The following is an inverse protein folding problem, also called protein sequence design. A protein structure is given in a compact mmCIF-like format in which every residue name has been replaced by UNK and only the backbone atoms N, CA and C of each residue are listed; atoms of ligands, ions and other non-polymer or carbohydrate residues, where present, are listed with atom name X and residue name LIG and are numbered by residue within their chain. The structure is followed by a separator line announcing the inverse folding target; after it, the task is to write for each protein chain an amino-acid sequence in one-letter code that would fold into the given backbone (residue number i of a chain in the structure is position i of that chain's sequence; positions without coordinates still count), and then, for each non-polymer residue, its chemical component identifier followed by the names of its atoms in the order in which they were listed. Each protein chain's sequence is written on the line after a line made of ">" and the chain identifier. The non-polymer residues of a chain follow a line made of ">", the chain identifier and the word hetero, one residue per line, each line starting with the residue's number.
data_IF_362577359847
#
_entry.id   IF_362577359847
#
_cell.length_a   1.000
_cell.length_b   1.000
_cell.length_c   1.000
_cell.angle_alpha   90.00
_cell.angle_beta   90.00
_cell.angle_gamma   90.00
#
_symmetry.space_group_name_H-M   'P 1'
#
loop_
_entity.id
_entity.type
_entity.pdbx_description
1 polymer ?
#
# COMPACT_ATOMS: atom_id res chain seq x y z
N UNK A 1 3.85 -1.05 10.23
CA UNK A 1 5.13 0.07 9.66
C UNK A 1 4.38 1.54 9.62
N UNK A 2 4.75 2.17 10.59
CA UNK A 2 4.48 3.62 10.75
C UNK A 2 6.00 5.02 10.64
N UNK A 3 5.81 5.04 9.32
CA UNK A 3 7.32 6.52 9.13
C UNK A 3 8.11 5.47 8.52
N UNK A 4 7.82 4.57 7.05
CA UNK A 4 8.95 4.06 6.62
C UNK A 4 8.68 4.51 4.92
N UNK A 5 9.38 5.04 4.34
CA UNK A 5 10.21 5.03 2.69
C UNK A 5 9.80 3.48 2.25
N UNK A 6 8.82 3.82 1.45
CA UNK A 6 8.20 2.51 0.77
C UNK A 6 8.18 3.34 -0.72
N UNK A 7 8.57 4.18 -1.03
CA UNK A 7 8.25 5.05 -2.44
C UNK A 7 8.96 3.87 -3.55
N UNK A 8 8.57 3.52 -4.46
CA UNK A 8 8.84 2.47 -5.76
C UNK A 8 9.04 1.14 -5.51
N UNK A 9 8.57 0.80 -4.51
CA UNK A 9 8.27 -0.78 -4.20
C UNK A 9 7.27 -1.26 -4.46
N UNK A 10 7.61 -3.17 -4.78
CA UNK A 10 6.43 -3.51 -5.66
C UNK A 10 5.93 -4.38 -4.70
N UNK A 11 4.62 -4.42 -4.17
CA UNK A 11 4.12 -5.43 -3.41
C UNK A 11 3.05 -6.05 -4.57
N UNK A 12 3.42 -6.39 -5.79
CA UNK A 12 2.24 -6.89 -6.61
C UNK A 12 2.10 -8.49 -6.03
N UNK A 13 0.76 -9.03 -5.55
CA UNK A 13 0.15 -9.95 -4.91
C UNK A 13 0.65 -10.05 -3.62
N UNK A 14 0.95 -8.78 -2.89
CA UNK A 14 1.31 -9.08 -1.59
C UNK A 14 -0.31 -9.22 -0.71
N UNK A 15 0.06 -9.94 0.76
CA UNK A 15 -1.56 -10.01 1.26
C UNK A 15 -1.16 -8.98 2.30
N UNK A 16 -1.67 -7.94 2.27
CA UNK A 16 -1.40 -6.25 3.28
C UNK A 16 -2.89 -6.59 4.26
N UNK A 17 -3.56 -7.45 4.34
CA UNK A 17 -4.85 -7.74 5.14
C UNK A 17 -4.11 -7.03 6.43
N UNK A 18 -5.51 -6.37 6.89
CA UNK A 18 -5.48 -5.55 8.57
C UNK A 18 -3.91 -4.88 8.70
N UNK A 19 -2.90 -4.60 7.43
CA UNK A 19 -1.94 -3.62 7.95
C UNK A 19 -1.85 -2.40 8.08
N UNK A 20 -1.24 -2.29 8.75
CA UNK A 20 -0.94 -0.52 9.53
C UNK A 20 0.01 -0.14 8.88
N UNK A 21 -0.41 0.73 7.71
CA UNK A 21 0.93 1.41 6.96
C UNK A 21 0.58 2.83 6.89
N UNK A 22 0.73 3.75 8.44
CA UNK A 22 0.32 5.31 8.19
C UNK A 22 1.39 6.14 8.50
N UNK A 23 1.32 6.82 8.48
CA UNK A 23 2.36 8.01 7.70
C UNK A 23 3.40 7.93 7.45
N UNK A 24 3.18 6.46 5.84
CA UNK A 24 4.81 6.13 5.34
C UNK A 24 4.88 7.19 3.78
N UNK A 25 5.89 6.53 2.97
CA UNK A 25 5.99 7.55 1.22
C UNK A 25 5.83 6.53 0.89
N UNK A 26 4.77 6.49 0.21
CA UNK A 26 4.48 5.41 -0.87
C UNK A 26 4.21 5.61 -2.43
N UNK A 27 5.18 6.61 -2.90
CA UNK A 27 5.29 6.88 -3.92
C UNK A 27 5.84 6.31 -5.36
N UNK A 28 4.91 6.14 -5.82
CA UNK A 28 5.10 5.19 -7.12
C UNK A 28 5.00 3.61 -6.51
N UNK A 29 4.68 3.47 -5.29
CA UNK A 29 4.49 1.84 -5.00
C UNK A 29 3.28 0.94 -5.91
N UNK A 30 3.90 0.02 -6.15
CA UNK A 30 3.19 -0.85 -7.09
C UNK A 30 2.36 -1.68 -5.96
N UNK A 31 1.09 -1.99 -5.61
CA UNK A 31 0.11 -2.73 -5.08
C UNK A 31 -0.95 -3.83 -5.75
N UNK A 32 -0.65 -4.14 -7.32
CA UNK A 32 -0.95 -4.34 -7.94
C UNK A 32 -1.20 -6.08 -7.72
N UNK A 33 -2.26 -6.42 -7.60
CA UNK A 33 -3.11 -7.92 -6.84
C UNK A 33 -3.03 -7.72 -5.60
N UNK A 34 -2.74 -7.29 -5.27
CA UNK A 34 -2.75 -7.18 -3.22
C UNK A 34 -3.58 -7.37 -2.40
N UNK A 35 -4.12 -7.90 -1.73
CA UNK A 35 -5.20 -7.72 -0.94
C UNK A 35 -4.92 -6.61 0.29
N UNK A 36 -5.50 -5.64 -0.09
CA UNK A 36 -5.52 -4.31 0.57
C UNK A 36 -6.85 -4.65 1.73
N UNK A 37 -7.43 -5.33 2.01
CA UNK A 37 -8.61 -5.42 2.84
C UNK A 37 -7.88 -4.96 4.35
N UNK A 38 -9.00 -4.02 5.00
CA UNK A 38 -8.55 -3.11 5.90
C UNK A 38 -7.21 -2.89 6.33
N UNK A 39 -6.57 -2.16 5.08
CA UNK A 39 -4.90 -2.14 5.46
C UNK A 39 -5.50 -0.65 5.46
N UNK A 40 -4.95 0.26 6.58
CA UNK A 40 -4.48 1.45 7.04
C UNK A 40 -3.62 2.06 6.45
N UNK A 41 -3.98 3.22 5.33
CA UNK A 41 -2.98 4.30 4.97
C UNK A 41 -2.83 5.64 5.30
N UNK A 42 -3.54 5.75 6.26
CA UNK A 42 -3.74 6.94 6.85
C UNK A 42 -2.49 7.95 6.99
N UNK A 43 -2.34 9.42 6.68
CA UNK A 43 -1.13 10.47 6.29
C UNK A 43 -0.03 9.44 5.38
N UNK A 44 -0.20 8.38 4.56
CA UNK A 44 0.70 8.33 3.57
C UNK A 44 0.23 8.82 2.29
N UNK A 45 1.72 9.28 2.08
CA UNK A 45 1.96 9.46 0.30
C UNK A 45 1.82 8.57 -0.51
N UNK A 46 0.53 8.57 -0.86
CA UNK A 46 0.60 7.77 -2.02
C UNK A 46 0.33 8.02 -3.90
N UNK A 47 0.54 9.22 -4.12
CA UNK A 47 0.87 9.93 -5.29
C UNK A 47 1.78 8.88 -6.43
N UNK A 48 1.36 8.60 -7.22
CA UNK A 48 1.97 7.76 -8.01
C UNK A 48 1.76 5.97 -7.92
N UNK A 49 1.09 5.63 -6.39
CA UNK A 49 0.74 4.39 -6.58
C UNK A 49 0.46 3.95 -7.11
N UNK A 50 0.50 2.59 -7.79
CA UNK A 50 -0.27 1.84 -8.47
C UNK A 50 -1.47 0.80 -8.00
N UNK A 51 -2.82 0.72 -8.21
CA UNK A 51 -3.70 -0.11 -7.48
C UNK A 51 -4.42 -0.74 -8.82
N UNK A 52 -3.55 -1.91 -9.18
CA UNK A 52 -4.54 -2.91 -10.36
C UNK A 52 -5.01 -3.90 -9.68
N UNK A 53 -6.22 -4.32 -9.97
CA UNK A 53 -7.05 -5.94 -9.41
C UNK A 53 -6.51 -5.81 -8.15
N UNK A 54 -6.82 -4.99 -6.43
CA UNK A 54 -7.14 -5.33 -5.47
C UNK A 54 -7.87 -5.90 -4.64
N UNK A 55 -7.55 -6.87 -3.57
CA UNK A 55 -8.96 -7.30 -3.41
C UNK A 55 -9.54 -6.39 -2.22
N UNK A 56 -10.65 -6.24 -2.25
CA UNK A 56 -11.50 -5.51 -1.14
C UNK A 56 -12.64 -5.32 -0.60
N UNK A 57 -12.88 -7.28 -1.05
CA UNK A 57 -14.49 -7.76 0.04
C UNK A 57 -14.04 -8.45 1.37
#
# INVERSE_FOLDING_TARGET
>A
MSKTNLSGHKFIKANLEDAIITNSGLWATNFSEANLRKTDFQKSRLYGAKFIKQSSR
#
